data_IF_879704650102
#
_entry.id   IF_879704650102
#
_cell.length_a   1.000
_cell.length_b   1.000
_cell.length_c   1.000
_cell.angle_alpha   90.00
_cell.angle_beta   90.00
_cell.angle_gamma   90.00
#
_symmetry.space_group_name_H-M   'P 1'
#
loop_
_entity.id
_entity.type
_entity.pdbx_description
1 polymer ?
#
# COMPACT_ATOMS: atom_id res chain seq x y z
N UNK A 1 19.83 42.01 -4.58
CA UNK A 1 20.84 40.61 -4.76
C UNK A 1 20.42 39.81 -4.50
N UNK A 2 20.19 38.67 -5.45
CA UNK A 2 19.08 37.61 -5.54
C UNK A 2 19.88 36.60 -4.43
N UNK A 3 19.07 35.97 -3.46
CA UNK A 3 19.16 34.88 -2.57
C UNK A 3 18.53 33.99 -3.70
N UNK A 4 19.36 32.95 -4.20
CA UNK A 4 19.25 31.48 -4.53
C UNK A 4 18.96 30.62 -3.56
N UNK A 5 17.16 30.31 -3.85
CA UNK A 5 17.40 28.88 -3.03
C UNK A 5 17.75 27.45 -3.54
N UNK A 6 18.83 27.14 -2.83
CA UNK A 6 19.33 26.24 -3.03
C UNK A 6 18.91 24.47 -2.71
N UNK A 7 19.84 23.77 -3.95
CA UNK A 7 19.04 22.35 -4.08
C UNK A 7 19.02 21.46 -3.31
N UNK A 8 17.68 21.21 -3.20
CA UNK A 8 17.12 19.77 -2.17
C UNK A 8 17.78 18.67 -3.03
N UNK A 9 19.25 18.73 -3.12
CA UNK A 9 19.89 17.19 -2.79
C UNK A 9 20.20 16.74 -2.45
N UNK A 10 20.18 15.62 -2.29
CA UNK A 10 20.81 14.31 -0.56
C UNK A 10 21.87 14.40 -0.46
N UNK A 11 22.46 13.88 0.65
CA UNK A 11 24.10 14.18 0.93
C UNK A 11 24.65 13.08 0.85
N UNK A 12 26.03 13.50 -0.48
CA UNK A 12 26.58 12.43 -1.21
C UNK A 12 26.99 11.30 -0.22
N UNK A 13 26.87 11.07 1.84
CA UNK A 13 27.03 9.62 1.83
C UNK A 13 26.13 8.58 1.53
N UNK A 14 25.01 8.62 1.12
CA UNK A 14 23.61 8.12 1.06
C UNK A 14 23.75 6.65 -0.17
N UNK A 15 23.99 5.87 -0.08
CA UNK A 15 23.90 4.70 -1.11
C UNK A 15 22.91 4.70 -2.14
N UNK A 16 24.03 4.97 -3.80
CA UNK A 16 22.93 4.48 -4.51
C UNK A 16 21.50 4.03 -4.52
N UNK A 17 21.60 2.84 -3.88
CA UNK A 17 20.28 2.10 -3.39
C UNK A 17 19.14 2.38 -3.58
N UNK A 18 19.51 3.79 -2.36
CA UNK A 18 18.35 4.25 -1.53
C UNK A 18 17.36 4.95 -3.10
N UNK A 19 17.75 5.43 -3.55
CA UNK A 19 17.00 5.98 -4.99
C UNK A 19 16.27 5.12 -5.59
N UNK A 20 16.60 4.13 -5.13
CA UNK A 20 15.49 2.69 -6.12
C UNK A 20 14.72 2.08 -5.02
N UNK A 21 14.74 2.39 -3.51
CA UNK A 21 14.15 1.65 -2.85
C UNK A 21 13.07 2.99 -1.95
N UNK A 22 11.75 2.34 -1.74
CA UNK A 22 10.72 2.71 -0.29
C UNK A 22 10.16 2.41 0.37
N UNK A 23 10.63 3.06 1.70
CA UNK A 23 10.55 2.75 2.98
C UNK A 23 8.85 3.10 3.41
N UNK A 24 8.05 2.28 4.13
CA UNK A 24 7.06 2.34 4.50
C UNK A 24 5.75 2.13 3.52
N UNK A 25 4.67 2.38 3.94
CA UNK A 25 2.89 2.25 3.45
C UNK A 25 3.22 3.28 2.48
N UNK A 26 2.89 4.73 3.28
CA UNK A 26 2.94 6.00 1.95
C UNK A 26 3.88 6.28 1.24
N UNK A 27 4.58 5.85 1.24
CA UNK A 27 6.20 5.82 0.14
C UNK A 27 5.77 5.38 -0.86
N UNK A 28 5.55 3.97 -0.61
CA UNK A 28 5.11 2.85 -1.45
C UNK A 28 3.85 3.09 -2.01
N UNK A 29 2.83 3.17 -1.55
CA UNK A 29 1.59 3.60 -2.51
C UNK A 29 1.72 4.95 -3.54
N UNK A 30 2.37 6.17 -2.72
CA UNK A 30 2.67 7.39 -3.61
C UNK A 30 3.46 6.99 -4.97
N UNK A 31 4.73 5.85 -4.53
CA UNK A 31 5.49 5.60 -6.49
C UNK A 31 4.23 4.56 -6.73
N UNK A 32 3.59 3.50 -6.25
CA UNK A 32 2.80 3.13 -7.18
C UNK A 32 1.22 3.54 -7.74
N UNK A 33 0.53 4.86 -7.05
CA UNK A 33 0.36 5.56 -7.52
C UNK A 33 0.65 6.57 -9.21
N UNK A 34 1.63 6.85 -8.52
CA UNK A 34 2.53 7.93 -9.37
C UNK A 34 2.55 6.54 -11.46
N UNK A 35 2.92 5.73 -10.66
CA UNK A 35 3.19 4.62 -12.05
C UNK A 35 1.88 4.28 -12.37
N UNK A 36 1.07 4.09 -11.76
CA UNK A 36 -0.61 4.37 -12.69
C UNK A 36 -0.87 5.48 -13.33
N UNK A 37 -0.35 6.68 -12.49
CA UNK A 37 -0.86 7.56 -13.64
C UNK A 37 -0.16 8.09 -14.46
N UNK A 38 0.49 7.28 -14.71
CA UNK A 38 1.65 7.34 -16.26
C UNK A 38 0.93 6.41 -16.96
N UNK A 39 0.48 5.69 -16.47
CA UNK A 39 -0.56 4.55 -17.16
C UNK A 39 -1.75 4.93 -17.40
N UNK A 40 -2.30 6.32 -17.39
CA UNK A 40 -3.48 6.66 -18.00
C UNK A 40 -3.82 6.64 -19.36
N UNK A 41 -5.05 5.89 -19.50
CA UNK A 41 -5.14 6.04 -20.99
C UNK A 41 -5.22 7.83 -21.81
N UNK A 42 -5.13 8.20 -22.93
CA UNK A 42 -4.61 9.22 -23.21
C UNK A 42 -5.68 9.86 -23.23
N UNK A 43 -7.25 9.32 -23.62
CA UNK A 43 -8.60 9.72 -23.31
C UNK A 43 -8.93 10.37 -22.82
N UNK A 44 -8.02 9.99 -20.92
CA UNK A 44 -8.75 10.31 -20.11
C UNK A 44 -7.89 11.73 -19.27
N UNK A 45 -6.73 11.96 -20.01
CA UNK A 45 -5.74 13.00 -19.80
C UNK A 45 -5.88 14.36 -20.57
N UNK A 46 -6.92 14.38 -20.90
CA UNK A 46 -7.42 16.03 -20.89
C UNK A 46 -8.03 16.70 -19.34
N UNK A 47 -6.61 17.35 -19.48
CA UNK A 47 -6.88 18.50 -18.16
C UNK A 47 -6.17 18.28 -16.68
N UNK A 48 -4.97 17.89 -16.84
CA UNK A 48 -4.41 18.13 -15.79
C UNK A 48 -2.66 18.77 -16.12
N UNK A 49 -2.13 19.42 -15.95
CA UNK A 49 -0.82 19.90 -16.34
C UNK A 49 0.29 19.12 -15.70
N UNK A 50 1.13 18.27 -16.82
CA UNK A 50 1.97 17.70 -16.13
C UNK A 50 2.73 18.34 -15.32
N UNK A 51 3.06 18.46 -13.98
CA UNK A 51 4.13 19.67 -13.40
C UNK A 51 5.35 18.21 -13.67
N UNK A 52 6.41 18.72 -14.57
CA UNK A 52 7.34 18.56 -15.01
C UNK A 52 9.18 18.31 -13.44
N UNK A 53 8.35 18.31 -12.52
CA UNK A 53 9.34 18.47 -11.13
C UNK A 53 9.19 17.45 -10.22
N UNK A 54 10.47 16.20 -10.94
CA UNK A 54 11.13 15.56 -10.16
C UNK A 54 12.30 14.63 -11.13
N UNK A 55 13.24 15.07 -10.99
CA UNK A 55 14.96 14.60 -12.40
C UNK A 55 14.73 13.44 -12.50
N UNK A 56 14.46 12.70 -11.88
CA UNK A 56 14.44 11.03 -12.58
C UNK A 56 13.38 10.05 -12.95
N UNK A 57 13.71 9.46 -14.01
CA UNK A 57 12.81 8.36 -14.60
C UNK A 57 12.09 7.22 -13.59
N UNK A 58 11.38 7.88 -12.60
CA UNK A 58 10.99 6.49 -11.64
C UNK A 58 10.54 5.09 -12.03
N UNK A 59 11.78 4.55 -12.16
CA UNK A 59 12.17 3.27 -12.23
C UNK A 59 10.81 2.24 -12.05
N UNK A 60 9.85 1.42 -12.71
CA UNK A 60 8.93 0.36 -12.05
C UNK A 60 9.59 -0.38 -10.76
N UNK A 61 8.48 -0.42 -9.55
CA UNK A 61 9.20 -1.42 -8.72
C UNK A 61 9.14 -2.63 -9.48
N UNK A 62 9.68 -3.38 -8.74
CA UNK A 62 9.87 -5.02 -9.53
C UNK A 62 9.56 -6.04 -8.13
N UNK A 63 9.49 -5.33 -6.97
CA UNK A 63 9.08 -6.55 -6.10
C UNK A 63 8.64 -5.81 -4.53
N UNK A 64 7.21 -5.75 -3.89
CA UNK A 64 6.79 -4.81 -2.76
C UNK A 64 6.88 -5.90 -1.65
N UNK A 65 7.67 -6.32 -0.47
CA UNK A 65 7.76 -6.88 0.80
C UNK A 65 6.79 -6.00 1.85
N UNK A 66 5.68 -6.87 2.28
CA UNK A 66 4.70 -6.97 3.34
C UNK A 66 5.02 -7.66 4.47
N UNK A 67 4.75 -6.81 5.54
CA UNK A 67 4.44 -7.55 6.60
C UNK A 67 3.23 -7.36 7.40
N UNK A 68 2.72 -8.75 6.88
CA UNK A 68 0.66 -8.22 7.10
C UNK A 68 0.52 -8.32 9.20
N UNK A 69 1.44 -9.08 9.52
CA UNK A 69 1.08 -9.17 11.38
C UNK A 69 1.36 -7.57 11.66
N UNK A 70 2.55 -6.99 11.25
CA UNK A 70 2.76 -5.55 11.68
C UNK A 70 1.43 -4.49 10.90
N UNK A 71 0.88 -4.32 10.35
CA UNK A 71 -0.31 -3.75 9.59
C UNK A 71 -1.77 -3.85 9.61
N UNK A 72 -2.49 -3.12 9.54
CA UNK A 72 -4.07 -3.28 9.87
C UNK A 72 -4.82 -3.99 7.96
N UNK A 73 -5.20 -5.23 8.40
CA UNK A 73 -5.58 -5.81 6.94
C UNK A 73 -6.35 -4.57 5.77
N UNK A 74 -6.95 -3.75 6.45
CA UNK A 74 -7.47 -2.53 5.87
C UNK A 74 -6.36 -1.92 4.54
N UNK A 75 -5.26 -1.40 5.25
CA UNK A 75 -3.84 -0.96 4.43
C UNK A 75 -3.75 -1.88 3.77
N UNK A 76 -3.35 -3.32 3.82
CA UNK A 76 -3.04 -4.43 3.05
C UNK A 76 -3.43 -4.67 1.83
N UNK A 77 -4.59 -4.92 1.87
CA UNK A 77 -6.11 -5.53 0.84
C UNK A 77 -6.17 -4.27 -0.10
N UNK A 78 -6.00 -2.93 -0.47
CA UNK A 78 -5.50 -2.58 -1.44
C UNK A 78 -3.98 -2.29 -2.29
N UNK A 79 -3.04 -3.05 -1.61
CA UNK A 79 -1.86 -3.33 -2.66
C UNK A 79 -1.85 -4.16 -3.85
N UNK A 80 -2.36 -5.34 -3.78
CA UNK A 80 -2.60 -5.85 -4.87
C UNK A 80 -2.96 -5.13 -6.11
N UNK A 81 -4.51 -4.58 -5.70
CA UNK A 81 -5.02 -3.60 -6.45
C UNK A 81 -3.72 -2.70 -7.39
N UNK A 82 -3.45 -1.49 -6.20
CA UNK A 82 -2.12 -0.76 -6.57
C UNK A 82 -1.08 -1.35 -7.53
N UNK A 83 -0.92 -2.68 -7.12
CA UNK A 83 0.17 -2.99 -8.35
C UNK A 83 -0.23 -3.31 -9.51
N UNK A 84 -1.36 -4.17 -9.14
CA UNK A 84 -1.86 -4.23 -10.67
C UNK A 84 -2.44 -3.27 -11.54
N UNK A 85 -2.84 -1.88 -11.02
CA UNK A 85 -2.66 -0.90 -11.83
C UNK A 85 -1.39 -0.16 -12.46
N UNK A 86 -0.25 -0.09 -11.50
CA UNK A 86 0.69 0.39 -11.57
C UNK A 86 1.65 0.05 -13.15
N UNK A 87 1.70 -1.27 -13.42
CA UNK A 87 2.03 -1.73 -14.27
C UNK A 87 1.42 -2.67 -15.14
N UNK A 88 2.22 -3.16 -16.39
CA UNK A 88 1.71 -4.10 -17.45
C UNK A 88 2.16 -5.49 -16.45
N UNK A 89 1.35 -6.74 -16.64
CA UNK A 89 1.43 -7.90 -16.74
C UNK A 89 3.03 -8.50 -16.25
N UNK A 90 3.71 -8.05 -17.23
CA UNK A 90 5.21 -8.33 -17.76
C UNK A 90 6.13 -7.86 -16.51
N UNK A 91 5.52 -6.82 -16.14
CA UNK A 91 6.67 -5.89 -15.24
C UNK A 91 6.30 -5.34 -14.28
N UNK A 92 4.92 -6.13 -13.89
CA UNK A 92 4.47 -5.28 -12.71
C UNK A 92 5.34 -6.15 -11.17
N UNK A 93 5.14 -5.39 -10.10
CA UNK A 93 5.86 -6.00 -9.04
C UNK A 93 5.18 -6.97 -8.45
N UNK A 94 6.36 -8.23 -7.87
CA UNK A 94 5.77 -8.81 -7.26
C UNK A 94 5.33 -8.74 -5.61
N UNK A 95 4.50 -9.43 -5.09
CA UNK A 95 4.03 -9.38 -3.93
C UNK A 95 4.82 -10.35 -2.67
N UNK A 96 5.28 -10.04 -1.63
CA UNK A 96 6.41 -10.81 -1.19
C UNK A 96 5.79 -10.71 0.36
N UNK A 97 4.87 -11.71 1.02
CA UNK A 97 4.73 -11.86 2.59
C UNK A 97 5.96 -11.67 3.02
N UNK A 98 6.83 -11.16 4.23
CA UNK A 98 7.85 -11.58 5.17
C UNK A 98 7.67 -11.94 6.21
N UNK A 99 7.96 -12.05 7.33
CA UNK A 99 7.85 -12.44 8.45
C UNK A 99 8.15 -11.29 9.41
N UNK A 100 7.49 -11.17 10.41
CA UNK A 100 7.76 -10.28 12.08
C UNK A 100 9.07 -10.24 11.87
N UNK A 101 9.47 -11.46 11.94
CA UNK A 101 11.19 -11.75 12.70
C UNK A 101 12.30 -11.15 11.47
N UNK A 102 11.94 -11.13 10.35
CA UNK A 102 12.48 -10.37 8.81
C UNK A 102 12.53 -9.08 8.57
N UNK A 103 10.94 -8.20 9.43
CA UNK A 103 10.62 -7.09 9.42
C UNK A 103 11.59 -6.95 10.43
N UNK A 104 11.77 -6.99 11.75
CA UNK A 104 12.41 -6.48 12.44
C UNK A 104 13.95 -6.41 12.29
N UNK A 105 14.45 -7.39 11.99
CA UNK A 105 15.89 -7.54 11.13
C UNK A 105 16.34 -6.23 10.21
N UNK A 106 15.14 -6.29 9.08
CA UNK A 106 15.34 -4.93 7.92
C UNK A 106 15.13 -3.49 8.44
N UNK A 107 14.06 -3.45 9.97
CA UNK A 107 14.00 -2.36 10.78
C UNK A 107 15.30 -1.45 11.55
N UNK A 108 15.35 -2.91 12.44
CA UNK A 108 17.23 -2.74 13.36
C UNK A 108 18.50 -1.94 11.86
N UNK A 109 17.85 -2.67 10.54
CA UNK A 109 19.04 -2.17 9.40
C UNK A 109 19.13 -0.74 9.06
N UNK A 110 17.62 -0.46 8.84
CA UNK A 110 17.73 1.13 8.60
C UNK A 110 17.39 2.04 9.79
N UNK A 111 17.76 1.65 10.82
CA UNK A 111 17.45 2.15 12.32
C UNK A 111 15.96 2.86 12.72
N UNK A 112 14.74 2.24 11.95
CA UNK A 112 13.80 2.53 11.92
C UNK A 112 12.94 1.42 13.11
N UNK A 113 12.11 2.19 13.81
CA UNK A 113 11.36 1.17 15.09
C UNK A 113 10.80 0.31 14.11
N UNK A 114 10.18 0.37 13.25
CA UNK A 114 9.02 -0.75 11.80
C UNK A 114 9.33 0.13 10.87
N UNK A 115 9.07 -1.12 9.46
CA UNK A 115 9.23 -0.72 8.50
C UNK A 115 8.38 -2.33 7.81
N UNK A 116 6.71 -2.05 8.25
CA UNK A 116 5.98 -2.69 7.54
C UNK A 116 5.50 -2.94 6.23
N UNK A 117 6.69 -2.19 5.09
CA UNK A 117 6.11 -2.28 3.49
C UNK A 117 7.71 -1.63 3.38
N UNK A 118 7.93 -2.57 2.26
CA UNK A 118 9.34 -2.20 1.51
C UNK A 118 9.08 -2.34 0.10
N UNK A 119 9.58 -1.27 -0.81
CA UNK A 119 9.52 -1.80 -2.15
C UNK A 119 10.89 -1.36 -2.78
N UNK A 120 11.07 -2.61 -4.09
CA UNK A 120 12.65 -2.40 -4.16
C UNK A 120 11.87 -1.95 -5.88
N UNK A 121 13.00 -1.21 -6.24
CA UNK A 121 12.84 -1.09 -7.90
C UNK A 121 13.49 -2.04 -9.02
N UNK A 122 13.35 -2.28 -10.07
CA UNK A 122 13.53 -2.71 -11.25
C UNK A 122 15.35 -2.62 -11.54
N UNK A 123 15.90 -1.52 -11.11
CA UNK A 123 17.19 -1.34 -11.65
C UNK A 123 17.95 -0.93 -10.08
N UNK A 124 17.64 -1.50 -8.76
CA UNK A 124 18.39 -1.46 -7.66
C UNK A 124 19.87 -2.04 -7.88
N UNK A 125 20.76 -1.36 -7.89
CA UNK A 125 22.06 -1.98 -7.75
C UNK A 125 22.63 -2.87 -6.72
N UNK A 126 23.12 -3.94 -7.21
CA UNK A 126 23.37 -4.79 -6.31
C UNK A 126 22.46 -6.13 -5.89
N UNK A 127 20.87 -5.63 -6.23
CA UNK A 127 19.99 -6.41 -6.05
C UNK A 127 19.32 -7.33 -6.89
N UNK A 128 20.59 -7.53 -7.89
CA UNK A 128 19.44 -8.15 -9.41
C UNK A 128 19.43 -9.30 -8.95
N UNK A 129 19.92 -10.02 -7.88
CA UNK A 129 19.88 -11.34 -7.20
C UNK A 129 18.53 -11.83 -6.98
N UNK A 130 18.78 -10.69 -5.96
CA UNK A 130 17.50 -11.34 -5.16
C UNK A 130 15.79 -10.91 -6.44
N UNK A 131 16.49 -9.91 -6.81
CA UNK A 131 14.98 -10.05 -7.94
C UNK A 131 14.90 -10.82 -8.73
N UNK A 132 15.51 -11.59 -9.71
CA UNK A 132 15.78 -12.91 -10.25
C UNK A 132 15.12 -13.87 -9.32
N UNK A 133 15.91 -14.56 -8.21
CA UNK A 133 15.15 -15.35 -7.04
C UNK A 133 13.22 -14.87 -6.85
N UNK A 134 13.14 -14.07 -6.93
CA UNK A 134 11.93 -13.22 -6.75
C UNK A 134 11.00 -13.50 -7.54
N UNK A 135 11.52 -13.43 -9.06
CA UNK A 135 11.14 -13.43 -10.47
C UNK A 135 11.07 -15.08 -10.49
N UNK A 136 11.65 -15.98 -10.11
CA UNK A 136 11.55 -17.70 -10.58
C UNK A 136 10.63 -18.07 -9.61
N UNK A 137 10.78 -17.53 -8.19
CA UNK A 137 9.59 -18.49 -7.01
C UNK A 137 8.45 -17.44 -6.91
N UNK A 138 7.98 -16.54 -7.48
CA UNK A 138 7.09 -15.79 -6.81
C UNK A 138 6.10 -14.76 -8.05
N UNK A 139 4.95 -15.82 -7.77
CA UNK A 139 3.87 -15.45 -9.08
C UNK A 139 3.56 -14.09 -8.67
N UNK A 140 3.32 -13.53 -10.00
CA UNK A 140 2.91 -11.85 -10.33
C UNK A 140 0.92 -11.80 -9.84
N UNK A 141 1.10 -10.82 -9.24
CA UNK A 141 -0.16 -10.39 -8.29
C UNK A 141 -1.39 -10.81 -9.98
N UNK A 142 -2.29 -11.51 -9.70
CA UNK A 142 -3.20 -11.42 -10.45
C UNK A 142 -4.55 -10.60 -10.19
N UNK A 143 -4.90 -9.86 -11.26
CA UNK A 143 -6.57 -9.19 -10.60
C UNK A 143 -7.79 -9.95 -12.04
N UNK A 144 -8.14 -10.94 -12.43
CA UNK A 144 -8.37 -11.58 -13.14
C UNK A 144 -9.71 -10.27 -14.20
N UNK A 145 -10.66 -9.55 -13.26
CA UNK A 145 -11.31 -8.79 -13.54
C UNK A 145 -10.84 -7.26 -14.36
N UNK A 146 -9.47 -7.20 -13.67
CA UNK A 146 -8.88 -6.07 -14.38
C UNK A 146 -8.13 -6.30 -15.95
N UNK A 147 -7.16 -7.24 -15.41
CA UNK A 147 -6.86 -7.25 -17.18
C UNK A 147 -7.19 -8.52 -18.09
N UNK A 148 -8.36 -9.50 -17.94
CA UNK A 148 -9.41 -9.62 -18.70
C UNK A 148 -10.34 -8.57 -18.98
N UNK A 149 -10.71 -8.98 -20.59
CA UNK A 149 -12.24 -8.41 -20.34
C UNK A 149 -13.16 -9.91 -20.97
N UNK A 150 -13.39 -10.38 -19.76
CA UNK A 150 -13.94 -12.18 -19.42
C UNK A 150 -15.52 -11.92 -20.64
N UNK A 151 -16.04 -12.53 -21.33
CA UNK A 151 -17.15 -12.77 -20.93
C UNK A 151 -17.58 -12.28 -20.18
N UNK A 152 -18.87 -11.52 -20.01
CA UNK A 152 -19.70 -10.73 -19.41
C UNK A 152 -20.43 -12.33 -17.98
N UNK A 153 -19.39 -12.84 -17.21
CA UNK A 153 -20.08 -13.86 -16.25
C UNK A 153 -20.79 -13.08 -14.95
N UNK A 154 -22.59 -13.52 -15.06
CA UNK A 154 -23.48 -12.81 -13.94
C UNK A 154 -22.56 -13.54 -12.93
N UNK A 155 -22.21 -12.99 -11.60
CA UNK A 155 -22.46 -13.42 -10.30
C UNK A 155 -23.03 -13.06 -9.45
N UNK A 156 -24.13 -14.10 -8.98
CA UNK A 156 -25.00 -13.69 -8.21
C UNK A 156 -25.08 -13.50 -7.11
N UNK A 157 -26.20 -12.33 -6.58
CA UNK A 157 -26.10 -11.30 -5.36
C UNK A 157 -25.79 -12.34 -3.97
N UNK A 158 -24.85 -12.10 -3.20
CA UNK A 158 -24.71 -12.48 -2.08
C UNK A 158 -25.06 -11.39 -1.03
N UNK A 159 -26.29 -11.93 -0.17
CA UNK A 159 -27.01 -11.17 0.30
C UNK A 159 -26.24 -12.09 2.21
N UNK A 160 -25.39 -11.15 2.65
CA UNK A 160 -25.25 -11.44 4.09
C UNK A 160 -26.31 -10.82 5.50
N UNK A 161 -26.80 -11.36 6.26
CA UNK A 161 -27.54 -10.95 7.24
C UNK A 161 -26.65 -11.07 8.28
N UNK A 162 -26.74 -9.73 9.74
CA UNK A 162 -25.63 -9.97 10.32
C UNK A 162 -26.92 -9.44 11.40
N UNK A 163 -27.32 -9.92 12.48
CA UNK A 163 -28.02 -9.98 13.74
C UNK A 163 -27.33 -8.65 14.37
N UNK A 164 -27.45 -7.52 14.99
CA UNK A 164 -27.19 -6.62 15.40
C UNK A 164 -28.10 -6.17 16.95
N UNK A 165 -27.86 -7.26 17.79
CA UNK A 165 -28.71 -6.44 19.16
C UNK A 165 -28.75 -5.23 19.68
N UNK A 166 -29.57 -4.75 19.55
CA UNK A 166 -29.88 -3.44 19.74
C UNK A 166 -30.02 -3.42 21.89
N UNK A 167 -29.28 -2.64 21.88
CA UNK A 167 -29.51 -2.11 23.47
C UNK A 167 -30.58 -1.80 24.13
N UNK A 168 -31.44 -2.16 25.55
CA UNK A 168 -33.01 -1.96 25.63
C UNK A 168 -32.43 -1.06 26.04
N UNK A 169 -33.76 -0.01 25.70
CA UNK A 169 -33.88 1.45 26.27
C UNK A 169 -34.66 0.99 28.10
N UNK A 170 -33.10 2.04 28.79
CA UNK A 170 -32.69 1.69 29.96
C UNK A 170 -34.72 2.27 31.10
N UNK A 171 -35.44 0.95 31.26
CA UNK A 171 -36.80 1.75 31.98
C UNK A 171 -36.27 2.24 33.21
N UNK A 172 -36.59 3.30 33.50
CA UNK A 172 -37.16 4.13 34.68
C UNK A 172 -37.57 3.19 35.63
N UNK A 173 -37.42 2.08 36.75
CA UNK A 173 -37.52 2.08 37.27
C UNK A 173 -38.59 2.80 38.80
N UNK A 174 -39.51 3.15 39.15
CA UNK A 174 -40.07 4.07 40.15
C UNK A 174 -39.63 3.54 41.31
N UNK A 175 -39.33 4.52 42.05
CA UNK A 175 -38.93 4.64 43.44
C UNK A 175 -40.10 4.56 44.39
N UNK A 176 -40.37 3.49 44.70
CA UNK A 176 -41.24 3.03 45.68
C UNK A 176 -41.40 4.15 46.45
N UNK A 177 -42.19 4.28 46.79
CA UNK A 177 -42.94 5.68 47.98
C UNK A 177 -42.98 4.41 49.27
N UNK A 178 -42.09 5.48 49.92
CA UNK A 178 -42.02 5.48 51.14
C UNK A 178 -43.52 5.46 52.26
N UNK A 179 -44.44 4.47 52.12
CA UNK A 179 -45.85 4.54 53.12
C UNK A 179 -44.89 4.73 54.58
N UNK A 180 -45.14 5.74 55.31
CA UNK A 180 -45.57 5.84 56.49
C UNK A 180 -46.29 5.61 57.60
N UNK A 181 -46.54 4.71 58.43
CA UNK A 181 -47.41 4.33 59.38
C UNK A 181 -46.83 3.97 60.52
N UNK A 182 -46.80 3.54 61.79
CA UNK A 182 -47.69 4.86 62.30
C UNK A 182 -47.07 4.91 63.89
N UNK A 183 -47.53 5.94 64.57
CA UNK A 183 -46.71 6.02 66.03
C UNK A 183 -46.98 7.07 66.68
#
# INVERSE_FOLDING_TARGET
>A
MNEKTQEDSMPEWMPDVYDHLTFGFNSTVRRLESLARSRKPQMLSQHTDADPSSGHPLANLSVVFVCRQNLPDIMTSSIPLLLATSAPINTRARLVEWSSQAEEQVARALQQPRVGVVGVGEATPGAETLLQFVRDNVATVDVPWLDQIPKPIYHPVKIQTVDSASRPKATLQNRKRKELGDG
#
